data_IF_708998913808
#
_entry.id   IF_708998913808
#
_cell.length_a   1.000
_cell.length_b   1.000
_cell.length_c   1.000
_cell.angle_alpha   90.00
_cell.angle_beta   90.00
_cell.angle_gamma   90.00
#
_symmetry.space_group_name_H-M   'P 1'
#
loop_
_entity.id
_entity.type
_entity.pdbx_description
1 polymer ?
#
# COMPACT_ATOMS: atom_id res chain seq x y z
N UNK A 1 -74.08 14.73 18.69
CA UNK A 1 -72.41 14.15 18.53
C UNK A 1 -71.80 15.26 18.68
N UNK A 2 -71.15 15.30 19.73
CA UNK A 2 -70.63 16.67 19.89
C UNK A 2 -68.90 15.90 20.70
N UNK A 3 -67.96 15.20 19.44
CA UNK A 3 -66.86 14.34 19.87
C UNK A 3 -65.83 15.34 20.67
N UNK A 4 -65.55 14.94 21.68
CA UNK A 4 -64.71 15.58 23.14
C UNK A 4 -63.17 15.54 22.28
N UNK A 5 -63.06 16.87 22.11
CA UNK A 5 -61.83 17.21 21.28
C UNK A 5 -60.78 17.20 22.40
N UNK A 6 -60.90 16.98 23.73
CA UNK A 6 -60.48 18.33 24.70
C UNK A 6 -59.16 17.20 25.55
N UNK A 7 -58.68 16.15 25.26
CA UNK A 7 -57.71 15.20 25.76
C UNK A 7 -56.79 15.18 25.07
N UNK A 8 -56.21 15.87 24.17
CA UNK A 8 -54.58 15.80 22.92
C UNK A 8 -53.76 16.73 23.75
N UNK A 9 -54.12 17.58 23.70
CA UNK A 9 -52.77 18.71 23.83
C UNK A 9 -51.77 18.40 24.83
N UNK A 10 -51.50 17.58 25.68
CA UNK A 10 -50.42 17.36 26.48
C UNK A 10 -49.31 16.48 26.19
N UNK A 11 -50.46 15.29 25.03
CA UNK A 11 -49.39 14.51 24.37
C UNK A 11 -48.65 15.01 23.34
N UNK A 12 -49.07 15.81 22.22
CA UNK A 12 -48.43 17.01 21.69
C UNK A 12 -46.71 17.24 21.83
N UNK A 13 -46.89 17.91 23.02
CA UNK A 13 -45.68 18.47 23.46
C UNK A 13 -44.71 16.87 23.92
N UNK A 14 -45.36 16.03 24.40
CA UNK A 14 -44.77 15.16 24.72
C UNK A 14 -43.91 13.94 23.51
N UNK A 15 -44.91 13.78 22.90
CA UNK A 15 -44.79 13.51 20.97
C UNK A 15 -43.53 14.10 20.70
N UNK A 16 -43.65 15.12 20.76
CA UNK A 16 -42.67 16.27 19.84
C UNK A 16 -41.20 15.94 20.65
N UNK A 17 -40.82 16.05 21.47
CA UNK A 17 -39.64 15.62 22.59
C UNK A 17 -39.13 14.30 22.44
N UNK A 18 -40.23 13.00 22.50
CA UNK A 18 -39.75 11.84 22.22
C UNK A 18 -39.34 11.71 20.51
N UNK A 19 -39.99 12.11 19.68
CA UNK A 19 -39.65 12.40 18.20
C UNK A 19 -38.38 13.12 17.48
N UNK A 20 -38.18 14.53 18.93
CA UNK A 20 -36.54 15.34 18.36
C UNK A 20 -35.56 14.19 19.11
N UNK A 21 -35.68 13.74 19.97
CA UNK A 21 -34.87 12.84 20.77
C UNK A 21 -34.47 11.40 20.28
N UNK A 22 -35.31 10.90 19.46
CA UNK A 22 -35.03 9.69 18.53
C UNK A 22 -34.72 10.38 17.54
N UNK A 23 -34.99 11.24 16.67
CA UNK A 23 -34.41 11.68 15.63
C UNK A 23 -32.92 12.36 16.00
N UNK A 24 -32.61 13.04 16.96
CA UNK A 24 -31.08 13.06 17.91
C UNK A 24 -30.23 12.16 17.57
N UNK A 25 -30.73 10.99 18.21
CA UNK A 25 -30.06 9.72 18.32
C UNK A 25 -29.60 8.92 16.69
N UNK A 26 -30.81 9.38 15.70
CA UNK A 26 -30.54 9.03 14.52
C UNK A 26 -29.18 9.59 13.74
N UNK A 27 -29.69 11.04 13.97
CA UNK A 27 -28.45 11.57 13.27
C UNK A 27 -26.75 11.44 13.93
N UNK A 28 -26.99 11.13 15.30
CA UNK A 28 -25.94 10.80 15.77
C UNK A 28 -24.67 9.43 15.49
N UNK A 29 -25.97 8.34 15.63
CA UNK A 29 -25.49 6.80 15.20
C UNK A 29 -25.49 6.87 13.36
N UNK A 30 -25.70 7.50 12.61
CA UNK A 30 -24.99 7.34 11.33
C UNK A 30 -23.58 8.78 11.74
N UNK A 31 -23.62 9.89 11.81
CA UNK A 31 -21.92 10.33 12.59
C UNK A 31 -21.18 9.03 12.88
N UNK A 32 -21.57 8.27 13.84
CA UNK A 32 -20.55 7.22 14.30
C UNK A 32 -20.04 6.37 13.28
N UNK A 33 -21.44 5.81 12.61
CA UNK A 33 -20.95 4.82 11.63
C UNK A 33 -19.94 6.04 10.69
N UNK A 34 -20.13 6.94 9.86
CA UNK A 34 -19.31 7.62 8.67
C UNK A 34 -18.12 7.87 9.37
N UNK A 35 -18.11 8.08 10.60
CA UNK A 35 -16.71 8.16 11.12
C UNK A 35 -15.73 7.01 11.51
N UNK A 36 -16.53 5.78 11.37
CA UNK A 36 -15.21 4.48 11.42
C UNK A 36 -15.51 4.62 9.81
N UNK A 37 -15.95 4.91 9.17
CA UNK A 37 -15.97 4.70 6.89
C UNK A 37 -14.96 4.94 6.91
N UNK A 38 -14.80 6.47 7.42
CA UNK A 38 -13.63 7.00 6.67
C UNK A 38 -12.57 6.56 6.94
N UNK A 39 -12.43 5.89 8.52
CA UNK A 39 -10.96 5.63 9.11
C UNK A 39 -10.26 4.52 8.12
N UNK A 40 -11.06 3.64 7.42
CA UNK A 40 -10.86 2.16 6.63
C UNK A 40 -10.32 2.86 5.59
N UNK A 41 -10.85 4.17 4.85
CA UNK A 41 -11.26 4.71 3.48
C UNK A 41 -9.42 5.14 3.29
N UNK A 42 -9.22 5.81 4.48
CA UNK A 42 -7.50 6.49 5.07
C UNK A 42 -6.51 4.85 4.71
N UNK A 43 -6.74 4.39 5.63
CA UNK A 43 -5.34 3.21 5.69
C UNK A 43 -5.62 2.27 3.62
N UNK A 44 -6.87 1.95 2.93
CA UNK A 44 -6.81 1.75 1.57
C UNK A 44 -6.32 3.10 1.20
N UNK A 45 -6.06 3.93 0.91
CA UNK A 45 -5.37 5.05 0.29
C UNK A 45 -4.04 5.00 0.70
N UNK A 46 -3.20 4.73 1.51
CA UNK A 46 -1.92 4.82 1.85
C UNK A 46 -1.68 3.02 1.37
N UNK A 47 -2.57 2.61 1.23
CA UNK A 47 -2.13 0.83 0.68
C UNK A 47 -1.79 1.37 -0.78
N UNK A 48 -2.96 2.11 -1.28
CA UNK A 48 -3.35 2.08 -2.93
C UNK A 48 -2.27 2.79 -3.52
N UNK A 49 -1.34 4.05 -2.83
CA UNK A 49 -0.49 4.65 -3.19
C UNK A 49 0.92 3.99 -3.20
N UNK A 50 0.46 3.01 -2.27
CA UNK A 50 2.43 2.20 -2.13
C UNK A 50 1.88 1.50 -3.22
N UNK A 51 0.61 0.78 -3.48
CA UNK A 51 1.13 -0.31 -4.63
C UNK A 51 1.05 0.34 -6.16
N UNK A 52 0.53 1.79 -6.20
CA UNK A 52 1.01 2.06 -7.24
C UNK A 52 2.48 2.68 -7.51
N UNK A 53 3.36 2.98 -6.02
CA UNK A 53 4.54 3.58 -6.54
C UNK A 53 5.72 1.78 -6.53
N UNK A 54 4.80 0.91 -6.16
CA UNK A 54 5.37 -0.76 -6.61
C UNK A 54 5.34 -0.99 -7.99
N UNK A 55 4.36 -1.02 -8.66
CA UNK A 55 3.86 -1.00 -10.35
C UNK A 55 4.93 0.15 -10.36
N UNK A 56 5.06 1.25 -10.42
CA UNK A 56 5.94 2.47 -11.63
C UNK A 56 7.65 1.58 -11.62
N UNK A 57 7.83 1.32 -10.47
CA UNK A 57 9.21 0.85 -10.46
C UNK A 57 9.54 -0.78 -11.06
N UNK A 58 8.25 -1.48 -11.16
CA UNK A 58 8.20 -2.97 -11.63
C UNK A 58 8.24 -2.24 -13.02
N UNK A 59 7.99 -1.15 -13.80
CA UNK A 59 7.76 -0.71 -15.06
C UNK A 59 8.95 -0.03 -15.50
N UNK A 60 9.59 0.48 -14.75
CA UNK A 60 10.91 1.11 -15.04
C UNK A 60 12.13 -0.18 -15.00
N UNK A 61 12.15 -1.38 -14.21
CA UNK A 61 12.97 -2.55 -14.42
C UNK A 61 12.64 -3.04 -15.80
N UNK A 62 11.19 -3.35 -16.23
CA UNK A 62 11.11 -4.38 -17.31
C UNK A 62 11.49 -3.57 -18.71
N UNK A 63 10.95 -2.11 -18.33
CA UNK A 63 11.66 -1.27 -19.79
C UNK A 63 13.35 -1.31 -20.11
N UNK A 64 13.89 -1.18 -18.71
CA UNK A 64 15.29 -1.42 -19.07
C UNK A 64 16.34 -2.97 -18.30
N UNK A 65 15.83 -3.99 -19.30
CA UNK A 65 16.05 -5.56 -18.60
C UNK A 65 17.21 -6.60 -18.78
N UNK A 66 18.33 -5.12 -19.28
CA UNK A 66 19.51 -5.50 -19.22
C UNK A 66 20.41 -5.77 -17.52
N UNK A 67 20.67 -7.05 -17.96
CA UNK A 67 21.58 -7.75 -16.61
C UNK A 67 22.20 -6.79 -15.20
N UNK A 68 22.93 -5.45 -16.16
CA UNK A 68 23.51 -4.72 -15.59
C UNK A 68 22.88 -3.54 -15.15
N UNK A 69 21.74 -2.88 -16.22
CA UNK A 69 20.92 -2.44 -15.26
C UNK A 69 19.89 -2.45 -14.77
N UNK A 70 19.48 -3.96 -14.09
CA UNK A 70 18.89 -4.64 -13.32
C UNK A 70 19.57 -4.37 -11.68
N UNK A 71 20.80 -5.03 -11.59
CA UNK A 71 21.62 -4.76 -10.41
C UNK A 71 21.65 -3.35 -9.87
N UNK A 72 21.46 -1.88 -10.79
CA UNK A 72 21.56 -0.84 -10.34
C UNK A 72 20.19 -0.35 -9.69
N UNK A 73 18.94 -1.00 -9.55
CA UNK A 73 18.06 -0.83 -8.62
C UNK A 73 18.26 -1.48 -7.79
N UNK A 74 18.86 -2.55 -7.50
CA UNK A 74 18.64 -3.12 -5.90
C UNK A 74 19.48 -2.19 -4.98
N UNK A 75 18.42 -2.02 -3.54
CA UNK A 75 18.94 -1.37 -2.42
C UNK A 75 17.68 -1.76 -1.69
N UNK A 76 18.98 -1.70 -0.63
CA UNK A 76 18.41 -2.28 1.10
C UNK A 76 17.57 -1.36 1.90
N UNK A 77 17.70 0.40 1.61
CA UNK A 77 17.30 0.82 1.75
C UNK A 77 16.50 1.88 0.95
N UNK A 78 15.58 2.98 1.21
CA UNK A 78 15.53 4.03 0.44
C UNK A 78 16.74 5.06 0.30
N UNK A 79 17.19 4.88 1.22
CA UNK A 79 18.82 6.12 1.50
C UNK A 79 19.97 5.59 0.38
N UNK A 80 20.23 4.50 0.05
CA UNK A 80 21.04 3.68 -0.32
C UNK A 80 20.97 4.23 -1.68
N UNK A 81 20.02 4.51 -2.28
CA UNK A 81 20.18 4.65 -3.51
C UNK A 81 20.99 5.54 -4.09
N UNK A 82 21.48 5.83 -5.11
CA UNK A 82 21.88 6.85 -5.64
C UNK A 82 21.30 7.64 -6.31
N UNK A 83 21.17 9.19 -5.62
CA UNK A 83 20.27 10.26 -6.26
C UNK A 83 20.21 10.50 -7.43
N UNK A 84 21.13 10.06 -8.63
CA UNK A 84 20.57 10.31 -9.99
C UNK A 84 20.50 9.14 -10.87
N UNK A 85 19.96 7.70 -10.05
CA UNK A 85 19.63 6.35 -10.35
C UNK A 85 17.94 6.71 -10.57
N UNK A 86 17.51 5.78 -11.27
CA UNK A 86 15.87 5.54 -10.90
C UNK A 86 15.50 5.07 -9.95
N UNK A 87 16.55 4.16 -9.18
CA UNK A 87 15.91 3.52 -7.94
C UNK A 87 15.99 4.87 -6.79
N UNK A 88 17.07 6.11 -7.17
CA UNK A 88 16.77 7.21 -6.41
C UNK A 88 15.67 8.17 -6.47
N UNK A 89 15.35 8.11 -7.77
CA UNK A 89 14.07 9.08 -7.95
C UNK A 89 13.11 8.53 -7.53
N UNK A 90 12.91 7.25 -7.51
CA UNK A 90 11.83 6.28 -6.89
C UNK A 90 11.80 6.01 -5.48
N UNK A 91 12.84 6.17 -4.79
CA UNK A 91 12.88 6.57 -3.56
C UNK A 91 12.31 7.63 -2.82
N UNK A 92 12.67 9.03 -3.55
CA UNK A 92 12.32 10.07 -3.30
C UNK A 92 10.98 10.23 -3.54
N UNK A 93 10.41 10.00 -4.44
CA UNK A 93 8.71 9.56 -4.94
C UNK A 93 7.82 8.63 -3.37
N UNK A 94 8.69 7.42 -3.37
CA UNK A 94 8.16 6.82 -2.16
C UNK A 94 8.08 7.83 -0.98
N UNK A 95 9.47 8.35 -0.76
CA UNK A 95 9.33 9.53 0.54
C UNK A 95 8.31 10.42 0.47
N UNK A 96 8.19 11.17 -0.51
CA UNK A 96 6.99 12.48 -0.77
C UNK A 96 6.01 11.74 -0.31
N UNK A 97 5.49 10.68 -0.94
CA UNK A 97 3.80 10.08 -1.16
C UNK A 97 3.71 9.23 0.34
N UNK A 98 4.90 8.92 0.64
CA UNK A 98 4.46 8.08 2.04
C UNK A 98 5.90 8.20 3.30
N UNK A 99 5.32 9.60 3.96
CA UNK A 99 6.65 9.67 5.31
C UNK A 99 6.81 9.04 5.44
N UNK A 100 8.17 8.75 6.60
CA UNK A 100 8.28 7.58 6.97
C UNK A 100 8.22 6.07 6.71
N UNK A 101 7.88 5.93 5.24
CA UNK A 101 8.46 4.71 4.95
C UNK A 101 9.80 4.44 4.47
N UNK A 102 9.72 3.08 4.56
CA UNK A 102 11.12 2.10 4.49
C UNK A 102 10.50 1.19 3.18
N UNK A 103 11.88 1.20 2.45
CA UNK A 103 11.72 0.40 0.96
C UNK A 103 13.25 -0.52 1.10
N UNK A 104 12.94 -1.42 0.43
CA UNK A 104 14.03 -2.21 -0.32
C UNK A 104 13.23 -2.58 -1.10
N UNK A 105 14.64 -3.03 -2.10
CA UNK A 105 14.91 -3.63 -3.62
C UNK A 105 15.61 -4.80 -3.53
N UNK A 106 15.27 -6.11 -3.93
CA UNK A 106 16.13 -6.93 -3.84
C UNK A 106 15.85 -7.51 -5.55
N UNK A 107 17.16 -8.18 -5.88
CA UNK A 107 17.06 -8.78 -6.91
C UNK A 107 18.14 -10.13 -7.17
N UNK A 108 16.85 -11.06 -7.34
CA UNK A 108 17.89 -12.05 -7.35
C UNK A 108 19.23 -12.34 -8.21
N UNK A 109 20.67 -13.02 -7.86
CA UNK A 109 21.20 -13.13 -8.84
C UNK A 109 21.53 -14.60 -9.24
N UNK A 110 20.81 -14.97 -10.48
CA UNK A 110 20.66 -16.19 -11.15
C UNK A 110 21.97 -16.54 -11.15
N UNK A 111 23.24 -16.57 -9.93
CA UNK A 111 24.45 -16.81 -10.21
C UNK A 111 24.79 -17.89 -9.32
N UNK A 112 23.81 -17.91 -8.14
CA UNK A 112 24.52 -18.77 -7.59
C UNK A 112 24.70 -20.59 -7.49
N UNK A 113 26.01 -21.00 -7.57
CA UNK A 113 26.59 -22.09 -7.81
C UNK A 113 25.54 -23.20 -7.77
N UNK A 114 25.56 -23.87 -9.15
CA UNK A 114 24.41 -24.80 -8.91
C UNK A 114 22.98 -24.59 -9.44
N UNK A 115 22.43 -23.91 -9.87
CA UNK A 115 21.16 -23.09 -10.80
C UNK A 115 21.52 -23.38 -11.99
N UNK A 116 20.10 -24.15 -12.93
CA UNK A 116 19.96 -24.26 -14.69
C UNK A 116 19.82 -22.62 -14.36
N UNK A 117 20.56 -22.10 -15.69
CA UNK A 117 20.43 -21.03 -16.26
C UNK A 117 18.96 -19.83 -16.59
N UNK A 118 18.78 -19.30 -15.51
CA UNK A 118 17.51 -18.83 -15.93
C UNK A 118 17.42 -17.58 -16.53
N UNK A 119 16.05 -17.21 -17.56
CA UNK A 119 16.19 -16.36 -18.43
C UNK A 119 14.99 -15.20 -17.87
N UNK A 120 14.89 -15.17 -16.84
CA UNK A 120 14.23 -14.21 -15.89
C UNK A 120 14.90 -14.00 -14.31
N UNK A 121 14.95 -12.63 -14.06
CA UNK A 121 15.59 -12.29 -12.86
C UNK A 121 14.19 -12.01 -11.81
N UNK A 122 14.13 -12.27 -10.64
CA UNK A 122 13.52 -12.39 -9.74
C UNK A 122 13.61 -10.81 -9.00
N UNK A 123 12.83 -10.15 -9.15
CA UNK A 123 12.96 -8.50 -8.55
C UNK A 123 12.07 -8.54 -7.20
N UNK A 124 12.08 -8.38 -6.25
CA UNK A 124 11.53 -8.49 -5.42
C UNK A 124 11.46 -6.81 -4.71
N UNK A 125 10.19 -6.62 -4.56
CA UNK A 125 10.23 -4.83 -4.00
C UNK A 125 8.99 -4.46 -3.06
N UNK A 126 9.85 -4.22 -1.80
CA UNK A 126 9.51 -4.23 -0.28
C UNK A 126 9.00 -2.42 -0.25
N UNK A 127 7.84 -2.52 0.28
CA UNK A 127 7.30 -0.92 0.96
C UNK A 127 7.16 -1.09 2.21
N UNK A 128 7.13 -0.66 3.39
CA UNK A 128 6.63 -0.80 4.59
C UNK A 128 6.79 0.71 4.88
N UNK A 129 5.44 0.79 5.85
CA UNK A 129 5.12 2.06 6.02
C UNK A 129 4.31 2.39 7.46
N UNK A 130 4.43 3.60 8.24
CA UNK A 130 3.93 3.37 9.72
C UNK A 130 2.49 3.56 10.00
N UNK A 131 1.39 2.48 10.66
CA UNK A 131 -0.17 2.78 10.82
C UNK A 131 -0.64 4.14 11.59
N UNK A 132 -1.50 4.57 11.10
CA UNK A 132 -2.00 5.93 11.45
C UNK A 132 -3.13 5.48 12.35
N UNK A 133 -2.83 4.88 13.26
CA UNK A 133 -3.88 4.99 14.57
C UNK A 133 -4.19 3.30 14.31
N UNK A 134 -3.83 2.26 15.10
CA UNK A 134 -4.33 1.13 15.35
C UNK A 134 -5.13 0.24 14.11
N UNK A 135 -4.85 0.39 12.54
CA UNK A 135 -5.27 -0.24 11.79
C UNK A 135 -3.68 -1.29 11.53
N UNK A 136 -4.00 -2.72 11.87
CA UNK A 136 -2.81 -3.65 11.45
C UNK A 136 -3.30 -4.05 10.74
N UNK A 137 -3.05 -3.61 9.31
CA UNK A 137 -3.25 -4.59 8.01
C UNK A 137 -2.65 -5.39 7.03
N UNK A 138 -1.32 -5.55 8.19
CA UNK A 138 -0.07 -6.28 7.63
C UNK A 138 -0.05 -7.65 8.85
N UNK A 139 1.27 -7.97 8.57
CA UNK A 139 2.11 -9.03 9.37
C UNK A 139 2.28 -8.96 10.82
N UNK A 140 1.57 -9.28 11.87
CA UNK A 140 1.80 -9.06 12.73
C UNK A 140 3.32 -9.18 13.22
N UNK A 141 3.70 -8.25 14.05
CA UNK A 141 5.23 -7.87 14.31
C UNK A 141 6.62 -7.14 13.42
N UNK A 142 5.93 -6.66 12.30
CA UNK A 142 6.84 -5.47 11.59
C UNK A 142 6.82 -4.45 12.44
N UNK A 143 7.71 -3.95 13.23
CA UNK A 143 8.18 -2.81 13.89
C UNK A 143 9.15 -1.68 13.24
N UNK A 144 8.64 -0.32 13.50
CA UNK A 144 9.96 0.72 13.12
C UNK A 144 11.21 0.19 14.00
N UNK A 145 11.86 1.31 13.71
CA UNK A 145 13.40 1.15 14.39
C UNK A 145 12.70 2.15 16.24
N UNK A 146 11.66 2.28 16.53
CA UNK A 146 11.14 2.72 17.65
C UNK A 146 10.01 1.83 18.00
N UNK A 147 10.01 0.63 17.61
CA UNK A 147 8.99 -0.26 17.80
C UNK A 147 7.34 0.17 17.67
N UNK A 148 7.09 1.01 16.74
CA UNK A 148 5.97 1.38 15.96
C UNK A 148 5.27 0.39 15.07
N UNK A 149 4.23 -0.26 14.92
CA UNK A 149 3.59 -0.94 13.80
C UNK A 149 3.62 -0.34 12.53
N UNK A 150 3.73 -1.35 11.28
CA UNK A 150 4.17 -0.63 10.38
C UNK A 150 3.15 -1.71 8.92
N UNK A 151 2.88 -0.84 8.14
CA UNK A 151 2.40 -1.59 6.69
C UNK A 151 3.40 -1.96 6.32
N UNK A 152 2.93 -3.68 5.53
CA UNK A 152 4.12 -3.85 4.04
C UNK A 152 2.78 -3.88 3.16
N UNK A 153 3.78 -3.90 1.98
CA UNK A 153 3.57 -4.40 1.04
C UNK A 153 4.68 -4.83 -0.20
N UNK A 154 4.54 -6.36 -0.74
CA UNK A 154 5.44 -6.66 -1.31
C UNK A 154 4.90 -7.03 -2.57
N UNK A 155 5.58 -6.77 -3.77
CA UNK A 155 5.44 -7.47 -5.06
C UNK A 155 6.75 -8.03 -5.73
N UNK A 156 6.17 -8.96 -6.24
CA UNK A 156 7.50 -10.32 -6.60
C UNK A 156 7.61 -10.51 -8.16
N UNK A 157 8.35 -10.34 -8.66
CA UNK A 157 7.95 -9.82 -10.29
C UNK A 157 9.35 -10.76 -10.70
N UNK A 158 9.13 -11.39 -11.47
CA UNK A 158 10.10 -12.23 -12.92
C UNK A 158 10.02 -11.39 -14.02
N UNK A 159 11.28 -10.75 -14.25
CA UNK A 159 11.78 -9.98 -15.46
C UNK A 159 12.76 -10.69 -16.16
N UNK A 160 12.23 -10.83 -17.56
CA UNK A 160 12.67 -11.22 -18.62
C UNK A 160 14.30 -10.76 -18.74
N UNK A 161 15.38 -11.30 -19.02
CA UNK A 161 16.60 -10.67 -19.56
C UNK A 161 16.93 -11.28 -20.25
N UNK A 162 16.18 -11.51 -21.01
CA UNK A 162 16.68 -11.70 -22.52
C UNK A 162 17.38 -10.66 -23.59
N UNK A 163 18.58 -10.09 -24.03
CA UNK A 163 18.48 -9.56 -25.18
C UNK A 163 20.58 -9.39 -24.81
N UNK A 164 21.38 -10.96 -24.89
CA UNK A 164 22.57 -10.96 -25.34
C UNK A 164 22.56 -12.29 -26.09
N UNK A 165 22.50 -11.35 -27.72
CA UNK A 165 23.62 -12.30 -28.41
C UNK A 165 24.90 -12.71 -27.90
N UNK A 166 25.33 -13.57 -27.19
CA UNK A 166 26.16 -14.10 -26.71
C UNK A 166 26.62 -14.71 -27.95
N UNK A 167 28.25 -15.01 -28.50
CA UNK A 167 28.63 -16.31 -29.56
C UNK A 167 28.43 -16.99 -29.53
N UNK A 168 27.80 -17.78 -28.33
CA UNK A 168 27.68 -18.95 -27.73
C UNK A 168 25.76 -19.23 -27.58
N UNK A 169 25.29 -18.63 -28.15
CA UNK A 169 23.84 -19.03 -28.72
C UNK A 169 23.01 -19.90 -27.48
N UNK A 170 23.33 -20.09 -26.36
CA UNK A 170 22.23 -20.68 -25.59
C UNK A 170 21.19 -19.45 -25.29
N UNK A 171 19.93 -19.48 -26.28
CA UNK A 171 18.73 -18.92 -26.36
C UNK A 171 18.16 -19.89 -25.46
N UNK A 172 17.03 -19.03 -24.48
CA UNK A 172 16.06 -19.62 -23.74
C UNK A 172 15.54 -20.37 -24.32
N UNK A 173 15.34 -21.38 -24.64
CA UNK A 173 14.48 -22.31 -25.92
C UNK A 173 13.55 -23.17 -24.56
N UNK A 174 12.51 -22.91 -24.85
CA UNK A 174 11.17 -23.40 -24.18
C UNK A 174 11.62 -24.84 -23.77
#
# INVERSE_FOLDING_TARGET
MQFSLLKQRGSMLLEAMVGITIFSFGVLSILALQGNAMRHVSSTSSRTSAMQLIQRIDGLMRVNPRTANLDSFRMSSCTSATATSAAGIWSRAVAAQLPGATCTVTIDNDNAAGRTIRCFRRAVVTISWPVRRGELTGTSGLTDSNGGQMNIATNVSDIQTVWSDTPNGTLCNN
#
